data_IF_725477676475
#
_entry.id   IF_725477676475
#
_cell.length_a   1.000
_cell.length_b   1.000
_cell.length_c   1.000
_cell.angle_alpha   90.00
_cell.angle_beta   90.00
_cell.angle_gamma   90.00
#
_symmetry.space_group_name_H-M   'P 1'
#
loop_
_entity.id
_entity.type
_entity.pdbx_description
1 polymer ?
#
# COMPACT_ATOMS: atom_id res chain seq x y z
N UNK A 1 16.84 0.40 -25.69
CA UNK A 1 16.40 -0.19 -25.02
C UNK A 1 15.15 0.57 -24.88
N UNK A 2 13.85 0.12 -24.88
CA UNK A 2 12.73 1.64 -24.83
C UNK A 2 12.43 1.06 -23.28
N UNK A 3 12.36 2.76 -22.80
CA UNK A 3 12.22 2.95 -21.20
C UNK A 3 10.43 2.26 -21.17
N UNK A 4 10.15 1.80 -20.33
CA UNK A 4 8.46 1.19 -20.20
C UNK A 4 8.29 2.52 -20.06
N UNK A 5 7.65 2.89 -20.71
CA UNK A 5 6.34 4.40 -20.43
C UNK A 5 5.30 4.05 -19.73
N UNK A 6 5.44 4.96 -18.39
CA UNK A 6 4.48 5.04 -17.71
C UNK A 6 2.90 4.29 -18.01
N UNK A 7 2.54 3.32 -17.85
CA UNK A 7 1.22 3.25 -18.15
C UNK A 7 -0.14 3.88 -17.63
N UNK A 8 0.34 4.07 -16.01
CA UNK A 8 -0.85 4.54 -15.41
C UNK A 8 -0.17 6.18 -14.75
N UNK A 9 -1.13 6.90 -14.96
CA UNK A 9 -0.90 8.68 -14.51
C UNK A 9 -1.18 8.67 -13.61
N UNK A 10 -2.11 7.79 -12.84
CA UNK A 10 -2.86 7.70 -11.49
C UNK A 10 -2.10 7.38 -10.23
N UNK A 11 -1.85 7.86 -9.18
CA UNK A 11 -0.83 7.87 -7.90
C UNK A 11 -1.93 6.34 -7.39
N UNK A 12 -1.76 5.85 -6.26
CA UNK A 12 -2.06 4.81 -5.34
C UNK A 12 -3.19 5.44 -4.72
N UNK A 13 -3.53 6.68 -4.16
CA UNK A 13 -4.14 7.15 -3.27
C UNK A 13 -5.38 7.49 -4.23
N UNK A 14 -5.04 8.12 -5.51
CA UNK A 14 -6.18 8.26 -6.68
C UNK A 14 -6.46 7.13 -7.06
N UNK A 15 -5.97 5.98 -7.17
CA UNK A 15 -6.64 4.88 -8.00
C UNK A 15 -7.51 4.23 -6.36
N UNK A 16 -7.23 4.44 -5.25
CA UNK A 16 -7.62 3.61 -4.56
C UNK A 16 -9.13 4.50 -4.18
N UNK A 17 -9.45 6.00 -4.31
CA UNK A 17 -10.39 6.64 -4.70
C UNK A 17 -11.18 5.97 -5.23
N UNK A 18 -11.04 6.34 -6.75
CA UNK A 18 -11.29 5.66 -7.89
C UNK A 18 -11.86 4.09 -7.73
N UNK A 19 -11.44 3.08 -7.26
CA UNK A 19 -12.12 1.79 -6.78
C UNK A 19 -13.18 2.24 -5.84
N UNK A 20 -12.97 2.86 -4.66
CA UNK A 20 -14.45 3.39 -4.09
C UNK A 20 -15.36 3.87 -4.59
N UNK A 21 -15.24 4.53 -5.71
CA UNK A 21 -16.00 5.17 -6.65
C UNK A 21 -16.38 3.98 -7.63
N UNK A 22 -15.92 2.89 -8.29
CA UNK A 22 -16.66 1.91 -8.66
C UNK A 22 -17.78 1.32 -8.21
N UNK A 23 -16.85 1.07 -6.85
CA UNK A 23 -17.90 -0.43 -5.53
C UNK A 23 -18.91 0.66 -5.33
N UNK A 24 -19.40 1.89 -5.19
CA UNK A 24 -20.26 2.96 -4.84
C UNK A 24 -21.36 2.89 -5.77
N UNK A 25 -20.95 1.93 -7.39
CA UNK A 25 -21.32 2.46 -8.51
C UNK A 25 -21.34 3.66 -9.51
N UNK A 26 -20.57 4.01 -9.16
CA UNK A 26 -19.96 5.53 -10.38
C UNK A 26 -18.72 5.07 -10.87
N UNK A 27 -18.72 5.54 -12.04
CA UNK A 27 -17.75 5.92 -13.07
C UNK A 27 -16.59 6.41 -12.78
N UNK A 28 -15.36 6.56 -13.35
CA UNK A 28 -14.31 7.46 -13.16
C UNK A 28 -15.00 9.26 -13.72
N UNK A 29 -16.16 9.44 -14.37
CA UNK A 29 -16.38 10.68 -14.58
C UNK A 29 -17.41 10.83 -14.00
N UNK A 30 -18.37 9.95 -12.82
CA UNK A 30 -19.35 10.83 -11.99
C UNK A 30 -20.44 9.87 -12.54
N UNK A 31 -21.13 9.39 -13.71
CA UNK A 31 -22.08 8.39 -13.94
C UNK A 31 -21.77 7.14 -13.38
N UNK A 32 -23.33 6.95 -13.05
CA UNK A 32 -24.01 5.67 -12.12
C UNK A 32 -23.31 4.41 -13.25
N UNK A 33 -23.77 3.28 -12.41
CA UNK A 33 -23.41 1.85 -13.05
C UNK A 33 -25.21 1.62 -12.92
N UNK A 34 -25.98 1.15 -14.31
CA UNK A 34 -27.47 0.45 -14.57
C UNK A 34 -27.39 -0.59 -13.42
N UNK A 35 -26.37 -1.44 -13.39
CA UNK A 35 -26.45 -3.05 -12.65
C UNK A 35 -25.91 -2.98 -10.76
N UNK A 36 -25.87 -1.55 -10.66
CA UNK A 36 -24.79 -1.34 -9.23
C UNK A 36 -23.62 -1.53 -9.14
N UNK A 37 -22.89 -1.52 -7.90
CA UNK A 37 -21.54 -0.79 -7.75
C UNK A 37 -20.75 -2.39 -7.76
N UNK A 38 -19.38 -2.43 -7.84
CA UNK A 38 -18.58 -3.59 -8.06
C UNK A 38 -18.28 -3.73 -6.11
N UNK A 39 -17.69 -4.74 -6.20
CA UNK A 39 -17.06 -5.18 -4.68
C UNK A 39 -15.51 -5.87 -4.63
N UNK A 40 -15.04 -4.83 -5.14
CA UNK A 40 -13.51 -4.95 -5.28
C UNK A 40 -12.68 -4.01 -3.72
N UNK A 41 -11.89 -5.63 -3.64
CA UNK A 41 -10.75 -5.07 -2.43
C UNK A 41 -9.79 -4.43 -2.54
N UNK A 42 -9.86 -3.41 -1.81
CA UNK A 42 -9.21 -2.25 -1.92
C UNK A 42 -7.65 -2.86 -1.07
N UNK A 43 -5.98 -2.60 -1.63
CA UNK A 43 -5.25 -3.10 -1.20
C UNK A 43 -3.86 -1.66 -1.71
N UNK A 44 -3.18 -1.50 -0.83
CA UNK A 44 -2.07 -0.68 -1.33
C UNK A 44 -0.53 -1.39 -0.67
N UNK A 45 0.60 -0.90 -1.60
CA UNK A 45 1.41 -1.61 -0.95
C UNK A 45 2.29 -0.42 0.30
N UNK A 46 2.83 -1.14 1.20
CA UNK A 46 3.61 -0.17 2.24
C UNK A 46 5.31 -0.76 2.28
N UNK A 47 5.96 0.18 2.43
CA UNK A 47 7.39 -0.03 2.33
C UNK A 47 7.43 0.53 3.63
N UNK A 48 8.03 -0.76 4.99
CA UNK A 48 8.97 -0.71 5.85
C UNK A 48 9.42 0.07 6.55
N UNK A 49 10.87 0.26 5.24
CA UNK A 49 11.95 1.31 5.20
C UNK A 49 11.72 2.27 5.19
N UNK A 50 10.95 3.04 4.48
CA UNK A 50 10.07 4.38 3.97
C UNK A 50 9.23 4.76 4.53
N UNK A 51 8.94 4.07 6.03
CA UNK A 51 8.00 5.07 6.98
C UNK A 51 8.96 5.82 8.04
N UNK A 52 9.55 6.34 7.68
CA UNK A 52 10.30 7.70 8.29
C UNK A 52 10.04 8.39 7.98
N UNK A 53 9.74 9.81 8.93
CA UNK A 53 9.40 11.35 8.66
C UNK A 53 7.83 11.39 8.96
N UNK A 54 8.01 12.41 8.36
CA UNK A 54 6.23 13.27 8.36
C UNK A 54 5.43 13.30 7.03
N UNK A 55 6.40 13.38 6.07
CA UNK A 55 5.61 13.40 4.59
C UNK A 55 5.37 12.17 4.75
N UNK A 56 5.96 10.65 5.30
CA UNK A 56 5.43 9.34 4.75
C UNK A 56 4.27 8.73 5.31
N UNK A 57 4.30 9.68 7.08
CA UNK A 57 2.61 9.36 8.15
C UNK A 57 2.36 9.88 7.18
N UNK A 58 1.73 11.04 6.53
CA UNK A 58 0.80 11.66 5.84
C UNK A 58 0.14 11.24 4.71
N UNK A 59 1.66 10.49 4.06
CA UNK A 59 1.37 9.39 2.73
C UNK A 59 0.17 8.43 3.27
N UNK A 60 0.79 7.72 4.18
CA UNK A 60 0.21 6.39 4.80
C UNK A 60 -1.21 7.24 5.11
N UNK A 61 -1.38 8.02 6.24
CA UNK A 61 -2.91 8.69 6.23
C UNK A 61 -3.75 8.67 5.47
N UNK A 62 -3.36 9.08 3.94
CA UNK A 62 -4.50 9.35 2.29
C UNK A 62 -4.35 8.27 2.36
N UNK A 63 -3.82 7.00 2.02
CA UNK A 63 -4.25 5.60 1.86
C UNK A 63 -4.84 5.17 2.91
N UNK A 64 -4.95 5.18 4.23
CA UNK A 64 -6.00 5.22 5.09
C UNK A 64 -7.49 5.53 4.92
N UNK A 65 -7.61 7.00 4.49
CA UNK A 65 -8.51 8.00 4.12
C UNK A 65 -9.10 7.09 3.02
N UNK A 66 -8.73 6.97 1.97
CA UNK A 66 -9.18 6.17 0.43
C UNK A 66 -9.95 4.99 0.88
N UNK A 67 -9.59 4.35 2.47
CA UNK A 67 -10.28 3.24 2.51
C UNK A 67 -9.82 1.53 2.27
N UNK A 68 -8.01 2.20 2.29
CA UNK A 68 -7.62 0.57 1.90
C UNK A 68 -8.46 -0.29 2.96
N UNK A 69 -8.16 -1.62 2.71
CA UNK A 69 -8.85 -2.74 3.19
C UNK A 69 -7.74 -3.74 3.67
N UNK A 70 -6.29 -3.72 2.87
CA UNK A 70 -4.95 -4.64 3.08
C UNK A 70 -4.31 -3.63 2.85
N UNK A 71 -2.99 -3.53 3.83
CA UNK A 71 -1.57 -3.53 3.26
C UNK A 71 -0.78 -4.34 2.61
N UNK A 72 0.02 -4.05 1.39
CA UNK A 72 1.16 -5.11 1.66
C UNK A 72 2.37 -4.45 1.39
N UNK A 73 3.01 -5.46 2.71
CA UNK A 73 4.54 -4.89 2.93
C UNK A 73 5.81 -5.47 2.13
N UNK A 74 6.64 -4.22 1.29
CA UNK A 74 8.19 -4.70 0.76
C UNK A 74 8.65 -5.95 1.69
N UNK A 75 8.91 -7.14 0.51
CA UNK A 75 9.95 -7.94 2.14
C UNK A 75 10.62 -7.48 3.29
N UNK A 76 10.36 -7.87 4.20
CA UNK A 76 10.76 -7.44 5.60
C UNK A 76 11.41 -8.70 6.21
N UNK A 77 12.57 -8.48 6.59
CA UNK A 77 13.38 -9.92 7.44
C UNK A 77 13.50 -9.87 8.77
N UNK A 78 13.30 -8.58 9.58
CA UNK A 78 13.45 -8.22 10.79
C UNK A 78 12.26 -7.98 11.61
N UNK A 79 12.24 -8.40 12.67
CA UNK A 79 11.38 -8.58 13.81
C UNK A 79 11.15 -7.02 14.07
N UNK A 80 12.19 -6.12 14.56
CA UNK A 80 11.69 -4.88 15.00
C UNK A 80 11.19 -3.76 14.19
N UNK A 81 11.50 -4.24 12.65
CA UNK A 81 10.56 -3.56 11.22
C UNK A 81 9.12 -3.54 11.50
N UNK A 82 8.90 -5.22 12.01
CA UNK A 82 7.82 -5.29 11.64
C UNK A 82 6.65 -4.62 12.75
N UNK A 83 7.23 -4.62 13.70
CA UNK A 83 7.32 -3.60 15.21
C UNK A 83 7.07 -2.07 14.65
N UNK A 84 7.78 -1.71 14.46
CA UNK A 84 8.18 -0.30 14.15
C UNK A 84 6.66 -0.06 13.11
N UNK A 85 6.66 -0.77 12.15
CA UNK A 85 5.86 -0.81 10.99
C UNK A 85 4.09 -0.25 12.26
N UNK A 86 4.20 -1.88 13.04
CA UNK A 86 2.70 -1.40 13.09
C UNK A 86 2.46 -0.53 14.55
N UNK A 87 3.03 -0.05 15.10
CA UNK A 87 3.40 1.02 15.95
C UNK A 87 2.81 2.50 14.86
N UNK A 88 3.25 2.66 13.59
CA UNK A 88 3.44 3.64 12.98
C UNK A 88 2.01 3.81 12.15
N UNK A 89 1.57 2.62 11.80
CA UNK A 89 0.22 2.06 11.54
C UNK A 89 -0.81 2.51 12.42
N UNK A 90 -0.71 1.77 13.36
CA UNK A 90 -1.77 2.28 14.76
C UNK A 90 -1.63 3.41 14.97
N UNK A 91 -0.50 4.56 14.95
CA UNK A 91 -0.95 5.62 15.27
C UNK A 91 -1.49 6.47 13.81
N UNK A 92 -1.30 5.95 12.41
CA UNK A 92 -1.96 6.37 11.81
C UNK A 92 -3.59 6.20 11.40
N UNK A 93 -4.18 4.90 12.30
CA UNK A 93 -5.53 4.72 12.13
C UNK A 93 -5.57 5.94 12.68
N UNK A 94 -5.33 5.66 14.00
CA UNK A 94 -6.22 7.09 14.99
C UNK A 94 -6.24 8.09 15.02
N UNK A 95 -5.36 8.38 13.54
CA UNK A 95 -5.34 10.11 13.58
C UNK A 95 -6.18 10.36 12.45
N UNK A 96 -6.56 8.94 11.92
CA UNK A 96 -7.46 9.08 10.59
C UNK A 96 -9.06 8.56 10.86
N UNK A 97 -9.00 8.23 12.37
CA UNK A 97 -10.07 7.57 13.07
C UNK A 97 -10.85 6.53 12.02
N UNK A 98 -10.15 5.63 11.77
CA UNK A 98 -10.42 4.37 10.31
C UNK A 98 -9.91 3.09 11.33
N UNK A 99 -10.91 1.80 11.16
CA UNK A 99 -10.35 0.73 11.36
C UNK A 99 -8.83 0.05 11.14
N UNK A 100 -8.38 -0.20 11.59
CA UNK A 100 -7.05 -0.93 11.43
C UNK A 100 -7.08 -1.95 10.05
N UNK A 101 -6.40 -1.47 8.54
CA UNK A 101 -6.23 -3.00 7.87
C UNK A 101 -5.72 -3.87 8.03
N UNK A 102 -6.03 -4.89 7.11
CA UNK A 102 -5.17 -6.35 7.12
C UNK A 102 -3.95 -5.82 6.83
N UNK A 103 -2.74 -6.92 7.09
CA UNK A 103 -1.49 -6.30 7.15
C UNK A 103 -0.98 -7.84 6.09
N UNK A 104 -0.15 -7.87 5.02
CA UNK A 104 -0.06 -8.59 4.54
C UNK A 104 1.73 -8.44 4.47
N UNK A 105 2.37 -9.41 5.36
CA UNK A 105 3.75 -9.44 5.89
C UNK A 105 4.47 -10.44 4.45
N UNK A 106 5.50 -9.75 3.52
CA UNK A 106 6.00 -10.01 2.38
C UNK A 106 7.35 -10.44 2.98
N UNK A 107 7.11 -11.77 2.83
CA UNK A 107 8.40 -12.50 3.18
C UNK A 107 9.04 -13.39 1.61
N UNK A 108 10.40 -13.37 1.44
CA UNK A 108 11.35 -13.94 0.35
C UNK A 108 12.49 -14.13 0.74
N UNK A 109 12.03 -15.51 0.96
CA UNK A 109 13.43 -16.56 1.45
C UNK A 109 14.30 -16.55 0.40
N UNK A 110 15.84 -16.12 0.34
CA UNK A 110 16.42 -16.33 -0.97
C UNK A 110 17.08 -17.70 -0.89
N UNK A 111 17.00 -18.06 -1.99
CA UNK A 111 17.63 -19.40 -2.27
C UNK A 111 19.02 -19.80 -2.30
N UNK A 112 19.87 -18.76 -2.68
CA UNK A 112 21.62 -19.31 -2.81
C UNK A 112 21.55 -17.59 -1.87
N UNK A 113 23.07 -17.77 -1.63
CA UNK A 113 23.71 -16.67 -1.31
C UNK A 113 24.08 -15.40 -1.83
N UNK A 114 24.15 -16.01 -3.19
CA UNK A 114 24.03 -15.00 -4.17
C UNK A 114 22.54 -13.90 -4.26
N UNK A 115 21.49 -14.73 -4.23
CA UNK A 115 20.27 -14.02 -4.43
C UNK A 115 19.94 -13.11 -2.76
N UNK A 116 20.69 -13.51 -1.75
CA UNK A 116 20.62 -12.77 -0.61
C UNK A 116 21.81 -11.99 -0.62
N UNK A 117 22.63 -11.93 -0.90
CA UNK A 117 23.81 -10.81 -1.58
C UNK A 117 22.97 -9.57 -2.33
N UNK A 118 22.22 -9.84 -3.56
CA UNK A 118 21.95 -9.02 -3.80
C UNK A 118 20.50 -8.47 -3.67
N UNK A 119 19.67 -9.05 -2.70
CA UNK A 119 18.86 -8.47 -1.89
C UNK A 119 18.98 -7.31 -0.53
N UNK A 120 20.29 -7.88 0.09
CA UNK A 120 20.89 -6.83 0.41
C UNK A 120 21.40 -5.59 0.08
N UNK A 121 21.74 -5.50 -1.07
CA UNK A 121 21.99 -4.57 -1.94
C UNK A 121 20.91 -3.67 -2.49
N UNK A 122 19.46 -4.65 -2.84
CA UNK A 122 18.68 -4.01 -3.27
C UNK A 122 17.39 -3.20 -2.70
N UNK A 123 17.38 -4.11 -1.28
CA UNK A 123 16.86 -3.64 -0.22
C UNK A 123 17.52 -3.73 1.28
N UNK A 124 18.09 -2.57 1.15
CA UNK A 124 18.26 -2.04 2.63
C UNK A 124 18.01 -2.04 3.75
N UNK A 125 18.00 -3.42 4.67
CA UNK A 125 17.20 -3.68 6.34
C UNK A 125 18.43 -3.33 7.19
#
# INVERSE_FOLDING_TARGET
>A
KAVAQQVSHLEAVALLGLVASLNRGVDAVGNPFKHGGTAYVRGAALDPLKLKGEAQFQRLCRKLEAGVDFLQTQPVYHRPQVEAMGEVLQRACQTVGCPRPKLLIGMVPPRTAEIARHFNRSIPG
#
